data_IF_397773358097
#
_entry.id   IF_397773358097
#
_cell.length_a   1.000
_cell.length_b   1.000
_cell.length_c   1.000
_cell.angle_alpha   90.00
_cell.angle_beta   90.00
_cell.angle_gamma   90.00
#
_symmetry.space_group_name_H-M   'P 1'
#
loop_
_entity.id
_entity.type
_entity.pdbx_description
1 polymer ?
#
# COMPACT_ATOMS: atom_id res chain seq x y z
N UNK A 1 -15.68 -2.49 -17.59
CA UNK A 1 -17.10 -2.85 -16.71
C UNK A 1 -17.68 -2.17 -16.58
N UNK A 2 -19.00 -2.46 -16.18
CA UNK A 2 -19.81 -1.45 -15.39
C UNK A 2 -19.23 -1.22 -14.08
N UNK A 3 -19.32 -0.57 -13.11
CA UNK A 3 -18.62 -0.22 -11.76
C UNK A 3 -19.96 -1.22 -11.09
N UNK A 4 -19.11 -1.84 -10.17
CA UNK A 4 -20.33 -2.70 -9.19
C UNK A 4 -19.87 -1.81 -8.22
N UNK A 5 -20.90 -2.32 -6.78
CA UNK A 5 -21.36 -1.80 -5.78
C UNK A 5 -19.83 -2.75 -5.29
N UNK A 6 -20.35 -3.87 -5.04
CA UNK A 6 -19.57 -5.03 -3.94
C UNK A 6 -18.61 -6.08 -4.64
N UNK A 7 -17.38 -6.50 -4.66
CA UNK A 7 -17.46 -7.75 -4.69
C UNK A 7 -16.40 -8.29 -4.33
N UNK A 8 -16.96 -9.51 -3.02
CA UNK A 8 -16.55 -10.27 -2.38
C UNK A 8 -14.97 -10.75 -2.76
N UNK A 9 -15.29 -11.60 -3.86
CA UNK A 9 -13.52 -11.96 -4.37
C UNK A 9 -13.01 -12.21 -5.85
N UNK A 10 -11.94 -11.74 -5.87
CA UNK A 10 -11.44 -11.92 -7.18
C UNK A 10 -9.84 -12.92 -7.71
N UNK A 11 -10.07 -13.63 -8.23
CA UNK A 11 -8.61 -14.73 -8.14
C UNK A 11 -8.63 -14.68 -9.96
N UNK A 12 -7.32 -14.74 -9.88
CA UNK A 12 -6.28 -14.27 -10.96
C UNK A 12 -6.28 -12.90 -11.88
N UNK A 13 -6.23 -12.81 -12.66
CA UNK A 13 -6.00 -11.65 -13.84
C UNK A 13 -7.07 -10.72 -14.12
N UNK A 14 -7.16 -10.54 -12.98
CA UNK A 14 -8.42 -9.52 -13.05
C UNK A 14 -7.99 -7.44 -12.72
N UNK A 15 -9.16 -7.09 -13.37
CA UNK A 15 -9.06 -5.53 -13.27
C UNK A 15 -11.06 -5.04 -12.94
N UNK A 16 -10.78 -5.26 -11.80
CA UNK A 16 -12.07 -5.11 -11.27
C UNK A 16 -12.03 -3.67 -11.31
N UNK A 17 -13.71 -2.78 -11.32
CA UNK A 17 -13.90 -1.87 -10.91
C UNK A 17 -15.25 -1.37 -9.93
N UNK A 18 -15.05 -1.04 -8.82
CA UNK A 18 -15.99 -1.38 -7.98
C UNK A 18 -15.96 -0.36 -6.70
N UNK A 19 -16.93 -0.05 -6.00
CA UNK A 19 -16.89 1.00 -5.20
C UNK A 19 -16.13 0.02 -3.19
N UNK A 20 -16.14 -1.15 -3.31
CA UNK A 20 -15.84 -1.86 -2.39
C UNK A 20 -15.14 -3.20 -3.08
N UNK A 21 -14.35 -3.60 -2.29
CA UNK A 21 -13.47 -5.25 -2.60
C UNK A 21 -13.35 -5.57 -1.76
N UNK A 22 -13.32 -7.00 -1.38
CA UNK A 22 -13.08 -7.55 0.10
C UNK A 22 -12.14 -8.56 -0.34
N UNK A 23 -11.61 -9.31 -1.26
CA UNK A 23 -10.45 -9.89 -1.22
C UNK A 23 -10.41 -10.11 -3.19
N UNK A 24 -8.85 -9.95 -2.84
CA UNK A 24 -8.03 -9.95 -4.12
C UNK A 24 -7.25 -10.83 -4.19
N UNK A 25 -6.71 -11.69 -5.25
CA UNK A 25 -6.01 -12.96 -4.89
C UNK A 25 -5.23 -13.36 -6.47
N UNK A 26 -3.50 -13.09 -5.89
CA UNK A 26 -2.74 -13.02 -7.27
C UNK A 26 -2.76 -11.98 -7.91
N UNK A 27 -2.03 -11.48 -9.19
CA UNK A 27 -1.62 -10.62 -10.09
C UNK A 27 -3.33 -9.88 -10.54
N UNK A 28 -3.51 -8.60 -10.28
CA UNK A 28 -4.23 -8.18 -10.43
C UNK A 28 -4.23 -5.98 -10.13
N UNK A 29 -5.14 -5.85 -10.87
CA UNK A 29 -5.24 -4.67 -11.20
C UNK A 29 -6.35 -3.26 -10.41
N UNK A 30 -7.31 -3.71 -9.29
CA UNK A 30 -8.50 -3.39 -8.90
C UNK A 30 -8.74 -1.97 -8.92
N UNK A 31 -9.54 -1.39 -9.14
CA UNK A 31 -9.96 0.16 -8.73
C UNK A 31 -11.21 0.34 -8.13
N UNK A 32 -10.72 0.46 -6.95
CA UNK A 32 -12.32 1.28 -6.49
C UNK A 32 -12.32 1.97 -5.23
N UNK A 33 -12.58 2.76 -4.05
CA UNK A 33 -12.94 3.55 -2.79
C UNK A 33 -11.62 2.45 -2.10
N UNK A 34 -12.62 1.52 -1.25
CA UNK A 34 -12.35 0.41 -0.20
C UNK A 34 -11.51 -0.66 -0.70
N UNK A 35 -10.41 -1.67 -0.32
CA UNK A 35 -9.81 -2.23 -0.71
C UNK A 35 -9.63 -3.43 0.56
N UNK A 36 -10.14 -4.64 0.71
CA UNK A 36 -9.72 -5.02 1.76
C UNK A 36 -9.66 -6.87 1.53
N UNK A 37 -8.30 -7.37 1.80
CA UNK A 37 -7.20 -7.76 1.70
C UNK A 37 -6.61 -7.93 0.29
N UNK A 38 -5.51 -7.39 -0.39
CA UNK A 38 -4.57 -8.02 -1.51
C UNK A 38 -3.43 -9.06 -0.82
N UNK A 39 -3.38 -10.36 -2.29
CA UNK A 39 -2.02 -10.91 -1.78
C UNK A 39 -1.91 -11.58 -3.03
N UNK A 40 -0.43 -11.29 -3.39
CA UNK A 40 0.53 -11.68 -4.02
C UNK A 40 0.71 -10.15 -5.33
N UNK A 41 1.22 -10.45 -6.48
CA UNK A 41 2.08 -9.16 -7.09
C UNK A 41 0.56 -8.35 -7.56
N UNK A 42 0.56 -7.19 -7.01
CA UNK A 42 -0.54 -6.31 -7.61
C UNK A 42 0.00 -4.95 -7.82
N UNK A 43 -1.13 -4.14 -8.36
CA UNK A 43 -1.06 -3.02 -8.82
C UNK A 43 -2.63 -1.99 -8.28
N UNK A 44 -2.57 -1.55 -7.14
CA UNK A 44 -3.90 -0.93 -6.56
C UNK A 44 -4.14 0.44 -7.26
N UNK A 45 -5.31 0.97 -7.09
CA UNK A 45 -5.77 2.25 -6.99
C UNK A 45 -7.12 2.27 -6.48
N UNK A 46 -6.79 2.93 -5.27
CA UNK A 46 -7.78 2.63 -4.15
C UNK A 46 -8.14 4.40 -3.19
N UNK A 47 -8.99 4.44 -2.75
CA UNK A 47 -8.94 5.57 -2.07
C UNK A 47 -8.12 4.89 -0.41
N UNK A 48 -8.41 4.15 -0.01
CA UNK A 48 -8.21 3.37 1.27
C UNK A 48 -7.64 1.86 1.29
N UNK A 49 -6.53 1.91 2.31
CA UNK A 49 -6.39 0.37 1.58
C UNK A 49 -5.99 -0.17 3.18
N UNK A 50 -6.94 -2.02 3.67
CA UNK A 50 -6.40 -2.29 4.85
C UNK A 50 -4.63 -3.03 4.53
N UNK A 51 -5.08 -4.03 3.85
CA UNK A 51 -3.76 -5.06 3.74
C UNK A 51 -2.92 -5.25 2.43
N UNK A 52 -2.05 -5.05 2.11
CA UNK A 52 -1.15 -5.97 1.19
C UNK A 52 -0.65 -6.58 1.36
N UNK A 53 0.08 -8.33 1.15
CA UNK A 53 0.89 -9.36 1.34
C UNK A 53 1.28 -9.89 -0.20
N UNK A 54 2.85 -9.43 -0.14
CA UNK A 54 3.76 -9.69 -1.45
C UNK A 54 4.08 -8.16 -2.14
N UNK A 55 4.12 -8.63 -3.13
CA UNK A 55 4.93 -7.58 -4.34
C UNK A 55 4.03 -7.10 -5.02
N UNK A 56 3.60 -5.36 -4.24
CA UNK A 56 3.02 -4.70 -4.63
C UNK A 56 3.63 -2.89 -4.99
N UNK A 57 2.33 -2.68 -5.77
CA UNK A 57 2.52 -1.02 -6.13
C UNK A 57 1.24 -0.13 -6.00
N UNK A 58 0.92 0.01 -4.73
CA UNK A 58 -0.54 0.46 -4.83
C UNK A 58 -0.40 2.01 -5.10
N UNK A 59 -1.52 2.24 -4.85
CA UNK A 59 -1.68 4.00 -4.89
C UNK A 59 -2.71 4.40 -4.52
N UNK A 60 -2.90 4.55 -3.44
CA UNK A 60 -4.01 5.26 -2.29
C UNK A 60 -3.58 6.46 -1.27
N UNK A 61 -4.62 6.99 -0.93
CA UNK A 61 -4.75 7.56 -0.08
C UNK A 61 -4.19 7.59 1.44
N UNK A 62 -4.59 6.61 1.71
CA UNK A 62 -4.58 5.55 2.98
C UNK A 62 -4.04 4.17 2.59
N UNK A 63 -2.81 3.59 3.80
CA UNK A 63 -2.92 2.54 3.69
C UNK A 63 -2.45 2.03 5.33
N UNK A 64 -2.99 0.95 5.36
CA UNK A 64 -3.16 0.50 6.97
C UNK A 64 -1.85 -0.83 7.14
N UNK A 65 -1.47 -1.36 6.48
CA UNK A 65 -0.70 -2.33 6.60
C UNK A 65 0.12 -3.23 5.42
N UNK A 66 1.42 -3.21 5.13
CA UNK A 66 2.02 -4.03 4.21
C UNK A 66 2.68 -4.79 4.42
N UNK A 67 2.95 -6.02 4.23
CA UNK A 67 3.73 -6.86 4.65
C UNK A 67 4.68 -7.78 2.96
N UNK A 68 5.83 -7.55 2.75
CA UNK A 68 6.56 -7.61 2.00
C UNK A 68 7.15 -6.63 0.89
N UNK A 69 7.18 -6.64 -0.39
CA UNK A 69 8.21 -5.69 -0.92
C UNK A 69 7.07 -5.00 -1.65
N UNK A 70 7.56 -3.59 -1.56
CA UNK A 70 6.79 -2.14 -1.86
C UNK A 70 6.98 -1.27 -2.60
N UNK A 71 6.76 -0.60 -3.71
CA UNK A 71 6.84 0.86 -3.71
C UNK A 71 5.58 1.66 -3.61
N UNK A 72 5.10 2.76 -2.97
CA UNK A 72 4.16 2.94 -2.59
C UNK A 72 4.31 4.75 -2.73
N UNK A 73 3.32 5.58 -3.31
CA UNK A 73 2.54 7.06 -2.96
C UNK A 73 1.23 7.17 -2.34
N UNK A 74 1.46 7.42 -1.23
CA UNK A 74 0.20 8.03 -0.67
C UNK A 74 0.28 8.98 -0.02
N UNK A 75 -0.76 9.27 1.20
CA UNK A 75 -0.69 10.24 2.06
C UNK A 75 -0.20 10.29 3.42
N UNK A 76 -1.03 9.05 4.21
CA UNK A 76 -0.23 8.58 5.09
C UNK A 76 0.02 6.52 4.97
N UNK A 77 0.81 6.38 5.83
CA UNK A 77 1.28 4.79 5.86
C UNK A 77 1.05 4.69 7.67
N UNK A 78 0.40 3.16 8.00
CA UNK A 78 0.45 2.82 9.05
C UNK A 78 1.14 1.94 8.92
N UNK A 79 2.07 0.62 9.84
CA UNK A 79 3.05 0.14 9.76
C UNK A 79 3.37 -0.96 8.46
N UNK A 80 4.79 -1.06 8.27
CA UNK A 80 5.49 -2.17 6.98
C UNK A 80 6.11 -2.60 7.48
N UNK A 81 6.43 -4.38 7.41
CA UNK A 81 7.24 -5.00 7.52
C UNK A 81 7.35 -5.78 6.28
N UNK A 82 9.08 -5.54 5.65
CA UNK A 82 9.58 -5.83 4.84
C UNK A 82 10.69 -4.78 3.97
N UNK A 83 10.75 -5.00 2.69
CA UNK A 83 11.38 -4.33 1.70
C UNK A 83 10.32 -2.94 0.98
N UNK A 84 10.38 -1.57 1.32
CA UNK A 84 9.77 -0.53 1.07
C UNK A 84 10.65 0.64 0.54
N UNK A 85 9.57 1.77 -0.26
CA UNK A 85 10.09 2.65 -0.76
C UNK A 85 9.07 3.19 -0.54
N UNK A 86 8.49 3.96 0.53
CA UNK A 86 7.04 4.96 0.44
C UNK A 86 7.64 6.53 0.11
N UNK A 87 6.48 6.94 -0.39
CA UNK A 87 6.26 8.39 -0.78
C UNK A 87 5.51 9.11 -0.58
N UNK A 88 5.39 9.44 1.16
CA UNK A 88 4.15 9.79 1.72
C UNK A 88 4.32 11.10 2.73
N UNK A 89 3.09 11.72 3.04
CA UNK A 89 3.42 12.81 4.12
C UNK A 89 4.14 12.10 5.45
N UNK A 90 3.35 10.94 5.75
CA UNK A 90 3.12 10.79 7.20
C UNK A 90 3.30 9.38 7.17
N UNK A 91 4.40 9.10 7.89
CA UNK A 91 4.76 7.47 7.75
C UNK A 91 4.67 7.12 9.16
N UNK A 92 3.77 6.19 10.06
CA UNK A 92 4.17 4.99 11.10
C UNK A 92 5.78 4.17 10.95
N UNK A 93 5.90 3.21 12.25
CA UNK A 93 7.09 2.88 11.95
C UNK A 93 7.65 1.53 11.05
N UNK A 94 8.31 1.72 10.17
CA UNK A 94 8.85 0.50 9.69
C UNK A 94 9.93 -0.89 10.34
N UNK A 95 9.38 -1.93 9.98
CA UNK A 95 10.19 -3.27 9.83
C UNK A 95 10.83 -3.79 9.09
N UNK A 96 11.92 -3.14 8.89
CA UNK A 96 12.78 -3.86 7.39
C UNK A 96 13.74 -3.09 6.84
N UNK A 97 14.17 -3.06 5.22
CA UNK A 97 15.19 -2.53 4.79
C UNK A 97 13.76 -1.22 4.42
N UNK A 98 14.05 0.34 4.27
CA UNK A 98 13.29 0.82 4.00
C UNK A 98 14.17 2.24 3.41
N UNK A 99 13.84 2.74 2.55
CA UNK A 99 14.18 4.06 2.35
C UNK A 99 12.67 4.98 1.60
N UNK A 100 12.63 5.47 2.84
CA UNK A 100 10.92 6.19 2.59
C UNK A 100 11.66 8.32 2.08
N UNK A 101 11.03 8.56 1.67
CA UNK A 101 10.69 10.13 0.90
C UNK A 101 9.08 10.55 1.49
N UNK A 102 9.66 10.38 2.79
CA UNK A 102 8.57 11.12 3.75
C UNK A 102 8.57 12.80 4.60
N UNK A 103 7.69 13.33 4.82
CA UNK A 103 7.77 15.10 5.34
C UNK A 103 7.78 14.17 6.81
N UNK A 104 7.19 13.68 7.67
CA UNK A 104 7.13 13.22 8.93
C UNK A 104 7.49 12.17 8.89
N UNK A 105 8.36 11.06 9.78
CA UNK A 105 8.53 9.81 10.07
C UNK A 105 8.37 9.56 11.68
N UNK A 106 7.71 8.42 11.92
CA UNK A 106 8.12 7.87 13.14
C UNK A 106 9.24 6.74 13.02
N UNK A 107 9.50 5.97 14.29
CA UNK A 107 10.93 5.91 14.49
C UNK A 107 11.21 4.41 13.77
N UNK A 108 12.49 3.64 12.86
CA UNK A 108 12.95 2.99 12.11
C UNK A 108 13.48 1.56 12.59
N UNK A 109 13.05 0.51 12.98
CA UNK A 109 13.46 -0.19 13.90
C UNK A 109 14.68 -1.38 13.55
N UNK A 110 14.68 -0.98 11.81
CA UNK A 110 15.58 -2.02 11.13
C UNK A 110 16.15 -1.26 10.09
N UNK A 111 17.43 -2.00 9.52
CA UNK A 111 18.74 -0.57 9.03
C UNK A 111 18.88 -0.59 7.60
N UNK A 112 18.77 1.26 7.63
CA UNK A 112 20.21 1.30 6.22
C UNK A 112 19.40 3.00 5.95
N UNK A 113 19.57 3.82 6.92
CA UNK A 113 18.67 4.99 6.88
C UNK A 113 19.95 5.79 5.70
N UNK A 114 19.81 6.50 4.48
CA UNK A 114 19.87 7.11 3.51
C UNK A 114 19.11 8.72 3.69
N UNK A 115 18.52 9.00 5.12
CA UNK A 115 17.43 9.90 4.91
C UNK A 115 18.05 11.23 4.63
N UNK A 116 16.95 11.45 3.72
CA UNK A 116 16.82 12.94 3.49
C UNK A 116 15.64 13.48 4.05
N UNK A 117 16.09 14.20 5.23
CA UNK A 117 15.44 14.45 6.13
C UNK A 117 14.88 15.91 5.92
N UNK A 118 14.25 16.20 4.95
CA UNK A 118 13.18 18.10 4.66
C UNK A 118 12.91 17.97 5.83
N UNK A 119 14.02 18.63 6.73
CA UNK A 119 12.92 18.94 8.02
C UNK A 119 12.39 20.56 8.04
N UNK A 120 11.22 20.45 8.93
CA UNK A 120 10.30 21.31 8.96
C UNK A 120 11.30 22.75 9.45
N UNK A 121 10.74 23.48 9.32
CA UNK A 121 11.01 24.95 9.54
C UNK A 121 9.97 25.34 10.78
#
# INVERSE_FOLDING_TARGET
>A
MPPCQDQETVMGDSMPLCQDQDTVTSDSMPQCLDQEPLTGDSMSLCQDQETVIGDSMPRCLDQETVMGDSMQPCQDQEPVMGDSMPQCQDQEPVMGDSMPLCRDQEPVMVTACLSVMIRRL
#
